data_IF_152150393399
#
_entry.id   IF_152150393399
#
_cell.length_a   1.000
_cell.length_b   1.000
_cell.length_c   1.000
_cell.angle_alpha   90.00
_cell.angle_beta   90.00
_cell.angle_gamma   90.00
#
_symmetry.space_group_name_H-M   'P 1'
#
loop_
_entity.id
_entity.type
_entity.pdbx_description
1 polymer ?
#
# COMPACT_ATOMS: atom_id res chain seq x y z
N UNK A 1 8.77 -12.30 27.27
CA UNK A 1 9.25 -12.40 25.69
C UNK A 1 9.16 -10.70 25.68
N UNK A 2 10.48 -10.45 24.59
CA UNK A 2 11.35 -9.41 24.04
C UNK A 2 10.41 -8.38 23.66
N UNK A 3 10.04 -7.13 23.98
CA UNK A 3 9.25 -6.46 23.08
C UNK A 3 10.08 -6.16 21.59
N UNK A 4 11.44 -6.26 21.49
CA UNK A 4 12.17 -5.90 20.40
C UNK A 4 11.89 -7.53 19.16
N UNK A 5 11.62 -8.27 19.84
CA UNK A 5 11.18 -9.69 18.92
C UNK A 5 9.30 -9.26 18.31
N UNK A 6 8.82 -9.25 18.95
CA UNK A 6 7.29 -8.86 18.59
C UNK A 6 7.37 -7.64 17.30
N UNK A 7 8.08 -6.31 17.60
CA UNK A 7 8.47 -5.21 16.79
C UNK A 7 8.95 -5.69 15.50
N UNK A 8 9.60 -6.72 15.39
CA UNK A 8 10.61 -6.97 14.04
C UNK A 8 9.66 -8.19 13.58
N UNK A 9 8.92 -8.91 14.13
CA UNK A 9 8.04 -9.79 13.46
C UNK A 9 6.87 -9.24 13.15
N UNK A 10 6.23 -8.38 13.23
CA UNK A 10 5.39 -7.40 12.81
C UNK A 10 5.87 -6.74 11.74
N UNK A 11 6.98 -5.83 11.80
CA UNK A 11 7.42 -5.35 10.92
C UNK A 11 7.33 -5.96 9.30
N UNK A 12 8.27 -7.53 9.56
CA UNK A 12 8.08 -8.36 8.91
C UNK A 12 6.78 -9.13 8.23
N UNK A 13 5.70 -9.13 8.84
CA UNK A 13 4.59 -9.42 8.77
C UNK A 13 4.33 -8.02 7.79
N UNK A 14 4.44 -7.37 8.33
CA UNK A 14 4.14 -5.84 7.65
C UNK A 14 4.40 -6.58 5.53
N UNK A 15 5.76 -6.19 5.85
CA UNK A 15 6.48 -6.05 4.81
C UNK A 15 6.31 -7.21 3.30
N UNK A 16 5.62 -8.45 3.85
CA UNK A 16 5.58 -9.37 3.53
C UNK A 16 3.95 -9.44 2.90
N UNK A 17 2.77 -8.74 3.89
CA UNK A 17 2.18 -8.34 2.93
C UNK A 17 1.77 -7.49 2.33
N UNK A 18 2.56 -6.31 2.28
CA UNK A 18 2.68 -5.03 1.35
C UNK A 18 2.85 -5.87 -0.02
N UNK A 19 4.35 -6.55 0.12
CA UNK A 19 4.49 -6.82 -1.17
C UNK A 19 4.31 -8.39 -1.67
N UNK A 20 2.99 -9.03 -1.15
CA UNK A 20 2.06 -9.97 -1.40
C UNK A 20 0.86 -9.10 -2.03
N UNK A 21 0.27 -7.88 -1.27
CA UNK A 21 -0.69 -7.22 -1.98
C UNK A 21 -0.03 -6.58 -3.31
N UNK A 22 0.95 -5.81 -3.67
CA UNK A 22 1.53 -5.32 -4.50
C UNK A 22 1.81 -6.58 -5.71
N UNK A 23 2.32 -7.46 -5.35
CA UNK A 23 2.39 -8.22 -6.76
C UNK A 23 0.65 -9.16 -6.85
N UNK A 24 0.00 -9.62 -5.84
CA UNK A 24 -1.38 -9.75 -6.72
C UNK A 24 -2.30 -8.82 -7.50
N UNK A 25 -2.25 -7.43 -7.02
CA UNK A 25 -2.51 -5.79 -7.82
C UNK A 25 -2.29 -5.80 -9.41
N UNK A 26 -0.64 -5.74 -9.31
CA UNK A 26 -0.15 -5.96 -10.57
C UNK A 26 -0.55 -7.15 -11.52
N UNK A 27 -0.55 -8.27 -11.08
CA UNK A 27 -1.16 -9.70 -11.68
C UNK A 27 -2.58 -8.98 -12.31
N UNK A 28 -3.10 -8.45 -11.63
CA UNK A 28 -4.37 -7.89 -11.63
C UNK A 28 -4.34 -7.56 -12.67
N UNK A 29 -3.63 -6.10 -12.73
CA UNK A 29 -3.46 -5.25 -14.25
C UNK A 29 -3.01 -5.68 -15.29
N UNK A 30 -2.10 -6.33 -15.06
CA UNK A 30 -1.43 -7.23 -16.28
C UNK A 30 -1.97 -8.40 -17.17
N UNK A 31 -3.20 -8.68 -16.41
CA UNK A 31 -4.51 -9.80 -16.58
C UNK A 31 -5.43 -8.82 -17.32
N UNK A 32 -5.77 -7.29 -16.85
CA UNK A 32 -6.87 -6.25 -17.39
C UNK A 32 -7.79 -6.76 -16.79
N UNK A 33 -7.68 -7.38 -15.42
CA UNK A 33 -8.76 -7.83 -14.99
C UNK A 33 -10.11 -6.52 -14.21
N UNK A 34 -8.37 -5.66 -13.63
CA UNK A 34 -8.93 -4.59 -12.96
C UNK A 34 -8.22 -3.62 -13.76
N UNK A 35 -8.88 -2.07 -14.23
CA UNK A 35 -8.07 -0.97 -14.72
C UNK A 35 -7.53 -0.75 -13.62
N UNK A 36 -6.08 0.25 -14.06
CA UNK A 36 -4.57 0.28 -13.34
C UNK A 36 -5.41 1.48 -12.74
N UNK A 37 -6.11 2.31 -12.95
CA UNK A 37 -6.67 3.77 -12.71
C UNK A 37 -7.43 3.50 -11.10
N UNK A 38 -8.46 2.64 -11.75
CA UNK A 38 -9.56 1.84 -10.42
C UNK A 38 -8.72 1.65 -9.09
N UNK A 39 -7.76 0.55 -9.18
CA UNK A 39 -6.97 0.57 -8.60
C UNK A 39 -6.08 1.86 -7.82
N UNK A 40 -5.63 2.36 -8.33
CA UNK A 40 -4.92 3.59 -7.79
C UNK A 40 -5.60 4.97 -7.07
N UNK A 41 -7.57 4.80 -7.56
CA UNK A 41 -8.23 5.49 -6.67
C UNK A 41 -8.60 4.46 -5.22
N UNK A 42 -8.73 3.57 -5.26
CA UNK A 42 -9.00 2.89 -4.69
C UNK A 42 -7.51 2.98 -3.19
N UNK A 43 -6.64 2.64 -3.59
CA UNK A 43 -5.22 3.09 -3.16
C UNK A 43 -5.36 4.71 -2.27
N UNK A 44 -5.62 5.68 -2.90
CA UNK A 44 -5.61 6.78 -3.11
C UNK A 44 -6.52 6.98 -1.90
N UNK A 45 -7.93 6.47 -1.98
CA UNK A 45 -8.91 6.54 -1.06
C UNK A 45 -8.13 5.98 0.48
N UNK A 46 -7.90 5.05 0.87
CA UNK A 46 -7.46 4.53 1.56
C UNK A 46 -6.44 5.39 2.29
N UNK A 47 -5.73 5.65 1.96
CA UNK A 47 -4.14 6.89 2.00
C UNK A 47 -4.69 8.07 2.57
N UNK A 48 -5.70 8.43 1.99
CA UNK A 48 -6.66 9.61 2.41
C UNK A 48 -7.06 9.68 4.06
N UNK A 49 -7.77 8.54 3.82
CA UNK A 49 -8.12 7.98 5.50
C UNK A 49 -7.00 7.87 6.25
N UNK A 50 -5.97 7.23 6.28
CA UNK A 50 -5.23 7.09 7.18
C UNK A 50 -4.32 8.20 7.16
N UNK A 51 -4.36 9.44 6.52
CA UNK A 51 -4.00 10.58 7.17
C UNK A 51 -4.86 11.49 7.67
N UNK A 52 -6.09 11.45 7.42
CA UNK A 52 -7.25 11.64 8.33
C UNK A 52 -7.19 11.10 9.87
N UNK A 53 -7.13 9.74 9.90
CA UNK A 53 -6.84 8.68 11.43
C UNK A 53 -5.52 9.72 11.79
N UNK A 54 -4.91 10.07 11.41
CA UNK A 54 -3.36 10.39 11.66
C UNK A 54 -3.65 12.19 12.61
N UNK A 55 -4.75 12.81 11.73
CA UNK A 55 -4.66 14.39 11.88
C UNK A 55 -5.74 14.23 13.20
N UNK A 56 -6.79 13.08 13.23
CA UNK A 56 -7.58 12.63 14.48
C UNK A 56 -6.76 12.52 15.47
N UNK A 57 -5.59 12.51 15.48
CA UNK A 57 -5.08 11.35 16.34
C UNK A 57 -5.23 9.88 17.04
N UNK A 58 -5.75 8.98 16.52
CA UNK A 58 -6.09 7.66 16.16
C UNK A 58 -4.05 7.38 15.71
N UNK A 59 -3.91 6.93 16.49
CA UNK A 59 -2.51 6.32 16.46
C UNK A 59 -1.63 6.82 15.21
N UNK A 60 -1.14 8.48 15.39
CA UNK A 60 -0.97 9.42 15.00
C UNK A 60 0.49 8.82 13.72
N UNK A 61 1.44 8.11 14.55
CA UNK A 61 2.40 7.74 13.77
C UNK A 61 2.56 6.51 13.13
N UNK A 62 1.66 5.47 13.38
CA UNK A 62 1.48 4.65 12.47
C UNK A 62 0.41 4.28 11.21
N UNK A 63 -0.57 5.52 11.48
CA UNK A 63 -1.68 6.48 10.22
C UNK A 63 -0.52 6.72 9.27
N UNK A 64 -0.09 7.48 9.64
CA UNK A 64 1.36 8.22 9.11
C UNK A 64 1.95 7.49 8.19
N UNK A 65 2.67 6.52 8.99
CA UNK A 65 3.61 5.28 8.46
C UNK A 65 2.63 4.40 7.63
N UNK A 66 1.71 4.20 7.44
CA UNK A 66 0.95 3.33 6.98
C UNK A 66 0.67 3.91 5.15
N UNK A 67 0.00 5.35 5.70
CA UNK A 67 -0.42 6.16 4.59
C UNK A 67 1.00 6.29 3.42
N UNK A 68 2.05 6.50 4.42
CA UNK A 68 3.43 6.37 3.20
C UNK A 68 3.64 5.16 2.57
N UNK A 69 3.29 4.15 3.49
CA UNK A 69 3.80 2.73 2.37
C UNK A 69 2.88 2.69 1.21
N UNK A 70 1.65 3.15 1.84
CA UNK A 70 0.58 2.72 0.46
C UNK A 70 0.55 3.56 -0.47
N UNK A 71 1.46 4.73 -0.09
CA UNK A 71 1.74 5.92 -1.54
C UNK A 71 2.73 5.24 -2.38
N UNK A 72 3.99 4.57 -1.36
CA UNK A 72 4.62 3.99 -2.57
C UNK A 72 4.34 2.81 -3.46
N UNK A 73 3.20 2.11 -3.09
CA UNK A 73 2.17 1.08 -3.74
C UNK A 73 1.91 1.76 -4.74
N UNK A 74 1.00 2.98 -4.25
CA UNK A 74 0.16 3.54 -5.85
C UNK A 74 1.18 4.00 -6.92
N UNK A 75 2.66 4.36 -6.33
CA UNK A 75 3.25 4.78 -7.62
C UNK A 75 3.78 3.91 -7.95
N UNK A 76 4.14 2.66 -7.55
CA UNK A 76 4.11 1.19 -7.93
C UNK A 76 3.35 0.88 -9.36
N UNK A 77 1.80 1.16 -8.95
CA UNK A 77 1.01 1.07 -9.72
C UNK A 77 0.56 1.69 -11.08
N UNK A 78 1.28 2.97 -10.91
CA UNK A 78 1.18 3.66 -12.00
C UNK A 78 2.37 4.08 -12.62
N UNK A 79 3.10 3.31 -12.29
CA UNK A 79 4.73 2.81 -13.14
C UNK A 79 4.37 1.74 -14.09
N UNK A 80 4.03 0.92 -13.51
CA UNK A 80 2.87 -0.60 -14.27
C UNK A 80 1.78 -0.15 -14.77
N UNK A 81 1.36 0.93 -14.57
CA UNK A 81 0.22 1.17 -16.02
C UNK A 81 0.79 1.57 -17.25
N UNK A 82 -0.15 1.10 -18.11
CA UNK A 82 0.54 0.83 -19.73
C UNK A 82 1.38 2.06 -20.03
N UNK A 83 2.42 1.98 -19.96
CA UNK A 83 3.89 2.53 -20.45
C UNK A 83 3.88 1.39 -21.90
N UNK A 84 3.44 1.87 -23.07
CA UNK A 84 4.03 1.18 -24.30
C UNK A 84 4.32 -0.29 -24.54
N UNK A 85 3.14 -1.12 -24.36
CA UNK A 85 3.86 -2.33 -25.41
C UNK A 85 3.20 -1.81 -26.90
N UNK A 86 4.61 -1.57 -28.02
CA UNK A 86 4.03 -1.45 -29.36
C UNK A 86 2.91 -2.15 -29.79
#
# INVERSE_FOLDING_TARGET
MDRNGMGRQHAAAGQAALMLVESLMLVLVERAVIPAAELIEAVETVIETKRRLAEDGHEPEVAAQAAAMLTTLANSLAAAGPSARD
#
